data_IF_111308317651
#
_entry.id   IF_111308317651
#
_cell.length_a   1.000
_cell.length_b   1.000
_cell.length_c   1.000
_cell.angle_alpha   90.00
_cell.angle_beta   90.00
_cell.angle_gamma   90.00
#
_symmetry.space_group_name_H-M   'P 1'
#
loop_
_entity.id
_entity.type
_entity.pdbx_description
1 polymer ?
#
# COMPACT_ATOMS: atom_id res chain seq x y z
N UNK A 1 18.21 6.39 8.25
CA UNK A 1 18.20 7.60 7.76
C UNK A 1 17.30 7.82 7.50
N UNK A 2 16.17 9.06 7.52
CA UNK A 2 14.90 8.87 7.31
C UNK A 2 14.75 10.48 6.23
N UNK A 3 13.71 10.22 5.11
CA UNK A 3 12.87 10.82 4.27
C UNK A 3 13.15 12.15 4.43
N UNK A 4 13.70 13.31 4.22
CA UNK A 4 13.46 14.27 4.22
C UNK A 4 11.76 15.01 4.07
N UNK A 5 11.08 14.27 3.58
CA UNK A 5 9.36 14.96 3.74
C UNK A 5 8.92 13.09 3.69
N UNK A 6 7.61 13.56 4.32
CA UNK A 6 7.17 12.23 4.62
C UNK A 6 6.41 11.64 3.07
N UNK A 7 7.25 10.53 3.25
CA UNK A 7 6.89 9.18 1.92
C UNK A 7 5.29 8.85 2.16
N UNK A 8 4.37 9.19 1.34
CA UNK A 8 2.68 8.82 1.57
C UNK A 8 2.70 7.09 1.04
N UNK A 9 2.90 6.85 0.56
CA UNK A 9 3.57 5.50 -0.20
C UNK A 9 3.83 4.61 0.81
N UNK A 10 4.63 5.10 1.84
CA UNK A 10 5.19 4.04 3.02
C UNK A 10 3.94 3.47 3.62
N UNK A 11 2.10 4.24 3.80
CA UNK A 11 1.60 3.16 4.43
C UNK A 11 0.96 2.03 3.85
N UNK A 12 1.41 1.81 2.05
CA UNK A 12 0.95 0.71 1.66
C UNK A 12 2.18 -0.27 1.60
N UNK A 13 3.20 -0.28 2.34
CA UNK A 13 4.17 -0.86 2.55
C UNK A 13 4.29 -2.46 3.08
N UNK A 14 3.01 -2.32 4.51
CA UNK A 14 3.04 -2.97 5.27
C UNK A 14 1.80 -3.84 4.52
N UNK A 15 2.18 -4.57 4.02
CA UNK A 15 1.94 -6.03 3.11
C UNK A 15 0.98 -6.53 4.31
N UNK A 16 -0.56 -6.37 3.96
CA UNK A 16 -1.13 -8.22 4.01
C UNK A 16 -0.87 -8.02 5.80
N UNK A 17 -0.75 -7.69 6.78
CA UNK A 17 -0.36 -8.14 8.02
C UNK A 17 -1.36 -9.07 8.79
N UNK A 18 -2.89 -9.34 8.30
CA UNK A 18 -3.89 -9.67 8.69
C UNK A 18 -3.54 -11.33 7.84
N UNK A 19 -3.04 -11.38 6.85
CA UNK A 19 -2.67 -12.77 6.33
C UNK A 19 -1.08 -12.85 6.50
N UNK A 20 -0.82 -14.22 7.14
CA UNK A 20 0.36 -15.20 7.68
C UNK A 20 1.09 -14.82 6.26
N UNK A 21 1.78 -13.67 5.89
CA UNK A 21 2.87 -13.62 4.32
C UNK A 21 3.94 -13.20 4.90
N UNK A 22 5.04 -13.42 3.95
CA UNK A 22 6.25 -13.79 4.27
C UNK A 22 7.30 -12.74 4.54
N UNK A 23 7.90 -12.90 5.44
CA UNK A 23 8.23 -11.63 6.12
C UNK A 23 8.81 -10.59 5.85
N UNK A 24 8.69 -9.52 6.32
CA UNK A 24 8.80 -7.81 6.06
C UNK A 24 9.83 -7.47 4.77
N UNK A 25 9.18 -7.08 3.12
CA UNK A 25 10.11 -7.26 2.36
C UNK A 25 10.91 -6.07 2.42
N UNK A 26 11.82 -6.20 2.69
CA UNK A 26 13.34 -5.51 2.22
C UNK A 26 13.35 -4.87 1.79
N UNK A 27 13.11 -3.14 0.88
CA UNK A 27 13.39 -2.77 -0.06
C UNK A 27 14.48 -2.47 -0.24
N UNK A 28 14.93 -2.12 -1.85
CA UNK A 28 16.07 -2.06 -2.44
C UNK A 28 16.60 -0.58 -2.40
N UNK A 29 17.46 0.02 -1.62
CA UNK A 29 18.02 1.67 -1.85
C UNK A 29 17.67 2.07 -3.20
N UNK A 30 18.06 1.76 -4.18
CA UNK A 30 17.88 2.03 -5.53
C UNK A 30 17.35 2.05 -6.19
N UNK A 31 15.81 1.15 -5.86
CA UNK A 31 14.30 0.87 -6.31
C UNK A 31 13.18 1.48 -5.72
N UNK A 32 13.35 2.16 -4.26
CA UNK A 32 12.66 2.01 -3.70
C UNK A 32 11.11 3.00 -4.20
N UNK A 33 11.50 4.11 -4.97
CA UNK A 33 10.41 4.70 -5.89
C UNK A 33 9.34 3.46 -6.17
N UNK A 34 10.15 2.79 -7.25
CA UNK A 34 9.53 1.66 -8.01
C UNK A 34 8.43 0.57 -7.10
N UNK A 35 9.21 -0.04 -6.10
CA UNK A 35 8.41 -0.59 -5.01
C UNK A 35 7.55 -0.25 -4.56
N UNK A 36 8.00 1.20 -3.81
CA UNK A 36 6.62 1.61 -3.26
C UNK A 36 5.27 1.74 -4.00
N UNK A 37 5.66 2.49 -5.29
CA UNK A 37 4.39 2.44 -6.28
C UNK A 37 3.67 0.94 -6.26
N UNK A 38 4.44 0.18 -7.01
CA UNK A 38 4.33 -1.52 -6.90
C UNK A 38 3.35 -1.82 -5.80
N UNK A 39 3.82 -1.86 -4.38
CA UNK A 39 2.78 -1.79 -3.19
C UNK A 39 1.68 -1.09 -3.07
N UNK A 40 1.58 0.08 -3.43
CA UNK A 40 0.67 0.55 -3.74
C UNK A 40 -0.68 0.24 -4.18
N UNK A 41 -0.19 0.01 -5.78
CA UNK A 41 -1.17 -0.72 -6.60
C UNK A 41 -1.41 -2.44 -6.31
N UNK A 42 -0.53 -2.89 -5.77
CA UNK A 42 -0.99 -4.26 -5.27
C UNK A 42 -2.00 -4.14 -4.04
N UNK A 43 -2.16 -3.05 -3.12
CA UNK A 43 -2.87 -3.12 -2.00
C UNK A 43 -4.16 -2.70 -2.78
N UNK A 44 -4.14 -1.78 -3.61
CA UNK A 44 -5.21 -1.07 -4.31
C UNK A 44 -5.98 -2.63 -5.42
N UNK A 45 -5.40 -3.28 -5.84
CA UNK A 45 -6.32 -4.36 -6.61
C UNK A 45 -6.15 -5.40 -5.92
N UNK A 46 -5.96 -5.36 -4.49
CA UNK A 46 -6.19 -6.91 -3.43
C UNK A 46 -7.01 -6.36 -2.79
N UNK A 47 -7.97 -5.43 -2.95
CA UNK A 47 -8.99 -5.16 -2.16
C UNK A 47 -8.91 -4.01 -0.99
N UNK A 48 -7.54 -2.93 -1.09
CA UNK A 48 -8.04 -2.18 -0.32
C UNK A 48 -8.55 -0.79 -0.75
N UNK A 49 -9.43 -0.73 -1.68
CA UNK A 49 -10.51 -0.32 -2.69
C UNK A 49 -11.32 -1.06 -2.96
N UNK A 50 -12.55 -0.80 -2.84
CA UNK A 50 -13.52 -1.34 -2.85
C UNK A 50 -15.31 -0.45 -4.12
N UNK A 51 -14.94 -0.93 -4.91
CA UNK A 51 -16.41 0.17 -5.63
C UNK A 51 -17.92 -0.71 -5.50
N UNK A 52 -18.39 -0.11 -5.16
CA UNK A 52 -19.51 -0.18 -5.58
C UNK A 52 -20.73 0.07 -6.53
N UNK A 53 -20.66 -0.75 -7.55
CA UNK A 53 -21.28 0.38 -8.91
C UNK A 53 -22.61 0.93 -8.70
N UNK A 54 -23.63 0.06 -7.69
CA UNK A 54 -25.10 0.04 -7.21
C UNK A 54 -24.93 1.33 -6.75
N UNK A 55 -24.49 1.97 -5.59
CA UNK A 55 -24.65 2.92 -4.86
C UNK A 55 -23.50 4.04 -5.45
N UNK A 56 -22.76 3.74 -6.16
CA UNK A 56 -21.76 4.41 -6.99
C UNK A 56 -20.45 4.95 -6.21
N UNK A 57 -20.31 3.73 -4.64
CA UNK A 57 -19.72 4.73 -3.24
C UNK A 57 -18.34 3.91 -3.65
N UNK A 58 -17.27 4.54 -2.77
CA UNK A 58 -15.70 3.77 -3.27
C UNK A 58 -15.75 3.81 -1.47
N UNK A 59 -15.14 2.81 -1.48
CA UNK A 59 -14.75 2.83 0.36
C UNK A 59 -13.16 1.89 -0.13
N UNK A 60 -12.52 2.97 0.91
CA UNK A 60 -11.13 2.70 1.65
C UNK A 60 -10.82 1.81 2.50
N UNK A 61 -9.57 0.63 3.04
CA UNK A 61 -9.35 0.96 4.21
C UNK A 61 -8.28 2.06 5.05
N UNK A 62 -8.83 1.74 6.24
CA UNK A 62 -8.31 2.70 7.32
C UNK A 62 -6.73 3.38 7.23
N UNK A 63 -6.33 2.19 6.18
CA UNK A 63 -4.65 3.01 5.98
C UNK A 63 -4.66 4.35 5.31
N UNK A 64 -5.64 4.78 4.97
CA UNK A 64 -5.52 6.17 4.19
C UNK A 64 -6.84 6.76 5.06
N UNK A 65 -5.70 7.71 5.70
CA UNK A 65 -6.09 8.71 6.65
C UNK A 65 -6.23 10.12 6.27
#
# INVERSE_FOLDING_TARGET
>A
VALPYSEPLIHFTLVYGTRSGPALRCYSPGNIDKELMEAARNFLRNGGLIFDPTTKTASVSKILK
#
